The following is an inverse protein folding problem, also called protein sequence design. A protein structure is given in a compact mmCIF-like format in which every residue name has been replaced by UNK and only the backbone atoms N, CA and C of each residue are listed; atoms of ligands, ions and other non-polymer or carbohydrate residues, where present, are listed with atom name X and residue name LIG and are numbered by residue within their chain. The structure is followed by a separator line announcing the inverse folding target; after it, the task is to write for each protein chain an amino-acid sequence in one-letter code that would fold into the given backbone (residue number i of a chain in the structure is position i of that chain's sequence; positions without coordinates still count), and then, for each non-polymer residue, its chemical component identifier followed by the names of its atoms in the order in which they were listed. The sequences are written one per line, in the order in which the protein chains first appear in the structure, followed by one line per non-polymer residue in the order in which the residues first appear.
data_IF_321190177289
#
_entry.id   IF_321190177289
#
_cell.length_a   1.000
_cell.length_b   1.000
_cell.length_c   1.000
_cell.angle_alpha   90.00
_cell.angle_beta   90.00
_cell.angle_gamma   90.00
#
_symmetry.space_group_name_H-M   'P 1'
#
loop_
_entity.id
_entity.type
_entity.pdbx_description
1 polymer ?
#
# COMPACT_ATOMS: atom_id res chain seq x y z
N UNK A 1 7.77 3.51 37.72
CA UNK A 1 6.48 2.74 37.13
C UNK A 1 5.46 3.44 36.22
N UNK A 2 5.48 5.00 36.22
CA UNK A 2 4.14 5.91 35.93
C UNK A 2 4.61 6.60 34.47
N UNK A 3 5.73 5.96 33.91
CA UNK A 3 6.20 6.80 32.43
C UNK A 3 6.17 6.10 31.54
N UNK A 4 5.87 4.79 31.51
CA UNK A 4 5.42 3.83 30.32
C UNK A 4 4.29 4.29 29.47
N UNK A 5 2.73 4.28 30.77
CA UNK A 5 1.46 4.38 29.65
C UNK A 5 0.99 5.65 29.03
N UNK A 6 1.94 6.25 29.04
CA UNK A 6 1.17 7.24 28.32
C UNK A 6 2.31 7.13 26.74
N UNK A 7 3.48 6.76 26.60
CA UNK A 7 4.01 6.35 25.48
C UNK A 7 3.53 5.18 24.70
N UNK A 8 2.94 4.31 25.89
CA UNK A 8 1.53 2.89 25.12
C UNK A 8 0.50 3.45 24.27
N UNK A 9 0.11 4.72 25.51
CA UNK A 9 -1.52 5.09 25.06
C UNK A 9 -1.36 5.87 23.59
N UNK A 10 -0.38 6.73 23.57
CA UNK A 10 -0.03 7.93 22.12
C UNK A 10 0.28 6.16 21.31
N UNK A 11 1.41 5.27 21.35
CA UNK A 11 1.28 4.89 20.23
C UNK A 11 0.46 4.04 19.70
N UNK A 12 -0.15 3.46 20.68
CA UNK A 12 -1.91 2.46 20.42
C UNK A 12 -3.05 4.13 19.35
N UNK A 13 -3.18 4.56 20.13
CA UNK A 13 -3.81 6.20 19.32
C UNK A 13 -3.36 6.23 18.00
N UNK A 14 -1.33 6.70 17.96
CA UNK A 14 -1.29 6.67 16.73
C UNK A 14 -1.54 5.41 15.58
N UNK A 15 -1.67 4.42 15.91
CA UNK A 15 -1.74 2.67 15.37
C UNK A 15 -3.16 2.33 14.65
N UNK A 16 -4.04 3.55 15.45
CA UNK A 16 -5.32 3.53 15.79
C UNK A 16 -5.57 4.67 14.25
N UNK A 17 -5.40 5.38 14.37
CA UNK A 17 -5.59 6.63 13.51
C UNK A 17 -4.72 6.13 12.03
N UNK A 18 -3.27 6.00 12.10
CA UNK A 18 -2.79 5.26 10.94
C UNK A 18 -3.82 3.98 10.48
N UNK A 19 -4.15 3.05 10.85
CA UNK A 19 -4.56 1.73 10.45
C UNK A 19 -6.72 2.49 10.29
N UNK A 20 -7.01 3.19 10.52
CA UNK A 20 -7.94 4.28 9.89
C UNK A 20 -8.12 5.16 8.37
N UNK A 21 -7.00 5.63 9.01
CA UNK A 21 -6.44 6.61 7.63
C UNK A 21 -6.13 5.62 6.14
N UNK A 22 -5.29 4.18 6.65
CA UNK A 22 -4.19 3.73 5.85
C UNK A 22 -5.91 3.16 5.18
N UNK A 23 -6.69 2.28 5.83
CA UNK A 23 -7.64 1.56 5.44
C UNK A 23 -8.55 2.31 4.55
N UNK A 24 -9.15 3.68 5.05
CA UNK A 24 -9.55 4.91 3.97
C UNK A 24 -8.82 4.91 2.74
N UNK A 25 -7.68 5.28 3.15
CA UNK A 25 -7.05 5.60 1.57
C UNK A 25 -7.01 4.20 0.78
N UNK A 26 -7.05 3.41 0.96
CA UNK A 26 -6.93 2.08 -0.28
C UNK A 26 -8.42 1.92 -0.34
N UNK A 27 -9.43 2.57 0.30
CA UNK A 27 -10.25 2.31 -0.44
C UNK A 27 -10.92 3.41 -1.06
N UNK A 28 -10.73 4.43 -0.90
CA UNK A 28 -10.74 5.90 -1.71
C UNK A 28 -9.76 5.63 -3.18
N UNK A 29 -8.20 4.89 -3.06
CA UNK A 29 -7.51 5.24 -4.40
C UNK A 29 -7.99 3.70 -4.89
N UNK A 30 -8.51 2.52 -4.67
CA UNK A 30 -9.48 1.91 -5.08
C UNK A 30 -10.70 2.29 -6.23
N UNK A 31 -11.65 3.35 -5.05
CA UNK A 31 -12.73 3.44 -5.73
C UNK A 31 -12.59 4.69 -6.83
N UNK A 32 -11.91 5.56 -6.69
CA UNK A 32 -12.01 6.81 -7.00
C UNK A 32 -10.29 7.12 -8.29
N UNK A 33 -9.66 6.19 -8.10
CA UNK A 33 -8.24 6.28 -8.57
C UNK A 33 -7.82 4.97 -9.49
N UNK A 34 -9.19 4.64 -9.99
CA UNK A 34 -8.47 3.50 -11.06
C UNK A 34 -8.41 2.08 -10.80
N UNK A 35 -8.85 1.61 -9.18
CA UNK A 35 -9.28 0.19 -8.82
C UNK A 35 -7.74 -0.13 -7.93
N UNK A 36 -6.70 0.49 -7.67
CA UNK A 36 -5.23 0.13 -7.13
C UNK A 36 -5.30 0.70 -5.60
N UNK A 37 -4.84 0.22 -5.68
CA UNK A 37 -4.72 0.42 -3.45
C UNK A 37 -3.29 1.16 -3.33
N UNK A 38 -3.30 2.22 -2.77
CA UNK A 38 -2.32 2.56 -2.28
C UNK A 38 -0.90 2.13 -1.04
N UNK A 39 -1.56 1.67 -0.30
CA UNK A 39 -0.37 0.60 0.38
C UNK A 39 -0.68 -0.74 0.12
N UNK A 40 -1.85 -1.48 0.23
CA UNK A 40 -1.71 -2.72 -0.12
C UNK A 40 -1.06 -3.15 -1.42
N UNK A 41 0.06 -3.38 -1.42
CA UNK A 41 0.70 -3.67 -2.53
C UNK A 41 0.52 -5.19 -2.81
N UNK A 42 0.97 -5.91 -2.44
CA UNK A 42 0.27 -7.45 -2.31
C UNK A 42 -1.28 -7.98 -2.71
N UNK A 43 -2.20 -6.99 -2.50
CA UNK A 43 -3.32 -6.58 -3.18
C UNK A 43 -3.94 -6.19 -4.77
N UNK A 44 -2.52 -5.27 -4.96
CA UNK A 44 -2.72 -5.05 -6.63
C UNK A 44 -1.39 -6.08 -6.98
N UNK A 45 -1.24 -7.12 -6.80
CA UNK A 45 -0.42 -7.93 -7.02
C UNK A 45 -1.73 -8.79 -7.56
N UNK A 46 -2.54 -9.23 -6.45
CA UNK A 46 -3.65 -10.39 -6.51
C UNK A 46 -4.35 -9.71 -7.61
N UNK A 47 -4.57 -8.48 -7.81
CA UNK A 47 -5.85 -7.63 -8.49
C UNK A 47 -4.98 -7.81 -10.26
N UNK A 48 -3.73 -7.64 -10.11
CA UNK A 48 -2.98 -7.44 -11.44
C UNK A 48 -3.45 -9.14 -11.86
N UNK A 49 -2.91 -10.13 -11.14
CA UNK A 49 -3.81 -11.79 -11.71
C UNK A 49 -5.02 -11.99 -12.30
N UNK A 50 -5.74 -11.02 -11.73
CA UNK A 50 -7.42 -11.23 -12.15
C UNK A 50 -7.55 -10.44 -13.13
N UNK A 51 -6.72 -9.61 -13.53
CA UNK A 51 -7.06 -8.81 -14.82
C UNK A 51 -6.34 -9.44 -16.10
N UNK A 52 -5.18 -10.03 -15.55
CA UNK A 52 -4.83 -10.82 -16.38
C UNK A 52 -5.82 -11.81 -17.28
N UNK A 53 -6.24 -12.52 -16.10
CA UNK A 53 -7.27 -14.09 -16.44
C UNK A 53 -8.66 -12.66 -17.08
N UNK A 54 -8.82 -12.08 -16.96
CA UNK A 54 -9.68 -11.65 -17.64
C UNK A 54 -9.45 -11.03 -19.19
N UNK A 55 -8.00 -10.75 -19.38
CA UNK A 55 -7.27 -10.16 -20.47
C UNK A 55 -7.96 -8.87 -20.53
N UNK A 56 -7.63 -7.85 -19.73
CA UNK A 56 -8.17 -6.58 -19.60
C UNK A 56 -6.72 -6.00 -19.07
N UNK A 57 -5.83 -5.64 -20.27
CA UNK A 57 -4.23 -5.55 -20.74
C UNK A 57 -4.12 -3.87 -19.63
N UNK A 58 -5.43 -3.30 -19.84
CA UNK A 58 -5.53 -1.66 -20.13
C UNK A 58 -5.15 -1.57 -18.15
N UNK A 59 -5.79 -2.52 -17.35
CA UNK A 59 -6.05 -2.17 -15.99
C UNK A 59 -4.82 -3.08 -15.89
N UNK A 60 -4.33 -4.08 -16.02
CA UNK A 60 -3.31 -5.13 -15.77
C UNK A 60 -2.05 -4.17 -15.98
N UNK A 61 -2.05 -3.38 -16.96
CA UNK A 61 -0.89 -2.41 -17.06
C UNK A 61 -0.81 -1.85 -15.69
N UNK A 62 -1.55 -0.66 -15.52
CA UNK A 62 -1.23 0.11 -14.46
C UNK A 62 -1.33 -0.68 -13.13
N UNK A 63 -1.90 -1.69 -12.35
CA UNK A 63 -1.06 -2.76 -11.54
C UNK A 63 -0.03 -2.51 -11.68
N UNK A 64 0.69 -3.26 -12.77
CA UNK A 64 2.14 -3.80 -13.06
C UNK A 64 3.11 -2.54 -12.78
N UNK A 65 2.74 -1.36 -13.40
CA UNK A 65 3.27 0.08 -13.57
C UNK A 65 3.28 0.71 -11.78
N UNK A 66 2.37 -0.24 -11.12
CA UNK A 66 2.73 0.51 -9.15
C UNK A 66 3.38 -0.59 -8.69
N UNK A 67 3.81 -2.05 -8.83
CA UNK A 67 4.25 -3.22 -8.81
C UNK A 67 5.96 -2.54 -8.89
N UNK A 68 6.16 -2.33 -10.00
CA UNK A 68 7.69 -1.90 -10.63
C UNK A 68 8.10 -0.51 -9.94
N UNK A 69 6.80 0.94 -9.90
CA UNK A 69 7.51 1.50 -8.86
C UNK A 69 8.00 1.02 -7.46
N UNK A 70 7.22 0.32 -7.07
CA UNK A 70 7.72 -0.17 -5.83
C UNK A 70 8.62 -0.56 -5.72
N UNK A 71 8.74 -1.71 -6.70
CA UNK A 71 10.54 -2.44 -6.85
C UNK A 71 11.65 -1.42 -6.81
N UNK A 72 11.54 -0.66 -8.09
CA UNK A 72 12.89 0.42 -8.09
C UNK A 72 12.61 1.14 -6.73
N UNK A 73 11.23 1.71 -6.18
CA UNK A 73 11.65 2.21 -4.82
C UNK A 73 12.96 1.59 -3.89
N UNK A 74 12.37 -0.16 -3.85
CA UNK A 74 13.40 -1.19 -2.69
C UNK A 74 15.05 -1.25 -3.09
N UNK A 75 15.34 -1.13 -5.34
CA UNK A 75 16.10 -1.42 -5.43
C UNK A 75 17.00 0.06 -5.22
N UNK A 76 16.52 1.16 -5.44
CA UNK A 76 17.05 2.28 -5.00
C UNK A 76 17.36 2.44 -3.87
N UNK A 77 16.70 2.05 -2.39
CA UNK A 77 17.34 2.13 -1.20
C UNK A 77 18.04 1.13 -0.99
N UNK A 78 18.53 -0.24 -1.76
CA UNK A 78 19.51 -1.01 -1.76
C UNK A 78 20.78 -0.41 -2.11
N UNK A 79 20.45 0.18 -3.37
CA UNK A 79 21.47 0.97 -3.94
C UNK A 79 22.05 2.45 -3.05
N UNK A 80 21.65 2.98 -2.18
CA UNK A 80 22.08 3.94 -1.25
C UNK A 80 22.63 3.94 0.10
N UNK A 81 21.93 2.40 0.61
CA UNK A 81 22.78 1.75 1.52
C UNK A 81 23.50 0.94 1.67
N UNK A 82 24.80 1.18 0.41
CA UNK A 82 25.78 0.14 -0.16
C UNK A 82 27.08 1.78 -0.38
#
# INVERSE_FOLDING_TARGET
MALNMTSDSERLTAACVLSVVGGFLDIYTYLYRGHVFANAVTGNMVLFGLSLADCDWALSGRYLMAILSYACGVFATNVIHR
#
